data_IF_044292790978
#
_entry.id   IF_044292790978
#
_cell.length_a   1.000
_cell.length_b   1.000
_cell.length_c   1.000
_cell.angle_alpha   90.00
_cell.angle_beta   90.00
_cell.angle_gamma   90.00
#
_symmetry.space_group_name_H-M   'P 1'
#
loop_
_entity.id
_entity.type
_entity.pdbx_description
1 polymer ?
#
# COMPACT_ATOMS: atom_id res chain seq x y z
N UNK A 1 24.24 0.65 -25.68
CA UNK A 1 24.17 1.24 -23.91
C UNK A 1 22.76 1.93 -23.72
N UNK A 2 22.72 2.78 -24.39
CA UNK A 2 21.25 3.71 -24.05
C UNK A 2 20.16 2.58 -24.15
N UNK A 3 20.00 1.76 -25.29
CA UNK A 3 18.94 0.84 -25.57
C UNK A 3 18.28 0.16 -23.85
N UNK A 4 19.43 -0.70 -24.07
CA UNK A 4 19.43 -1.43 -22.72
C UNK A 4 19.16 -0.67 -21.56
N UNK A 5 19.55 0.52 -21.06
CA UNK A 5 18.73 1.06 -20.13
C UNK A 5 17.33 1.73 -20.12
N UNK A 6 17.05 2.03 -20.87
CA UNK A 6 15.95 2.73 -20.99
C UNK A 6 14.67 1.06 -21.41
N UNK A 7 14.74 0.05 -22.05
CA UNK A 7 14.30 -1.29 -21.85
C UNK A 7 14.26 -1.24 -20.49
N UNK A 8 14.74 -1.77 -19.46
CA UNK A 8 15.02 -2.12 -18.13
C UNK A 8 14.23 -1.64 -17.46
N UNK A 9 13.89 0.00 -17.51
CA UNK A 9 13.76 1.09 -16.14
C UNK A 9 12.19 1.50 -16.75
N UNK A 10 11.55 1.40 -17.82
CA UNK A 10 10.05 1.85 -18.42
C UNK A 10 9.32 0.60 -18.46
N UNK A 11 8.20 0.33 -17.66
CA UNK A 11 6.90 -0.16 -17.48
C UNK A 11 6.22 -0.13 -19.24
N UNK A 12 6.90 0.64 -19.77
CA UNK A 12 6.34 0.43 -21.32
C UNK A 12 7.20 -0.42 -22.42
N UNK A 13 6.72 -0.26 -24.03
CA UNK A 13 7.50 -0.19 -24.94
C UNK A 13 7.97 0.53 -25.58
N UNK A 14 9.00 0.31 -26.20
CA UNK A 14 10.25 0.96 -26.66
C UNK A 14 9.81 2.55 -27.68
N UNK A 15 8.33 1.64 -28.25
CA UNK A 15 8.09 3.00 -29.24
C UNK A 15 6.91 3.75 -28.34
N UNK A 16 6.19 3.53 -27.04
CA UNK A 16 5.67 4.19 -26.32
C UNK A 16 6.49 5.30 -25.74
N UNK A 17 7.67 5.04 -25.80
CA UNK A 17 8.81 5.71 -25.06
C UNK A 17 9.23 6.83 -25.70
N UNK A 18 9.42 6.61 -26.83
CA UNK A 18 10.13 7.46 -28.26
C UNK A 18 8.75 8.57 -28.28
N UNK A 19 7.39 7.74 -28.47
CA UNK A 19 6.34 8.92 -29.06
C UNK A 19 6.12 9.65 -27.93
N UNK A 20 6.28 8.84 -26.59
CA UNK A 20 6.74 10.15 -25.35
C UNK A 20 7.75 11.39 -25.44
N UNK A 21 8.63 10.76 -26.10
CA UNK A 21 9.77 12.34 -26.07
C UNK A 21 9.15 12.72 -26.73
N UNK A 22 9.11 12.38 -28.55
CA UNK A 22 8.93 13.07 -29.28
C UNK A 22 7.40 14.52 -29.26
N UNK A 23 6.29 13.44 -28.94
CA UNK A 23 5.16 14.15 -28.04
C UNK A 23 5.27 15.50 -27.09
N UNK A 24 6.65 15.25 -26.31
CA UNK A 24 6.81 16.12 -24.83
C UNK A 24 5.57 15.34 -24.25
N UNK A 25 5.20 14.89 -24.05
CA UNK A 25 4.56 13.97 -22.99
C UNK A 25 4.67 12.96 -22.11
N UNK A 26 4.49 13.03 -20.95
CA UNK A 26 4.74 12.30 -19.57
C UNK A 26 3.83 10.65 -19.89
N UNK A 27 4.75 9.59 -19.58
CA UNK A 27 4.12 8.25 -20.12
C UNK A 27 2.62 8.31 -18.91
N UNK A 28 2.21 7.48 -19.08
CA UNK A 28 0.77 6.83 -17.87
C UNK A 28 1.48 6.01 -17.01
N UNK A 29 1.70 6.35 -15.86
CA UNK A 29 2.76 5.68 -15.00
C UNK A 29 1.35 4.75 -13.77
N UNK A 30 0.47 4.95 -14.43
CA UNK A 30 -0.69 4.86 -13.85
C UNK A 30 -1.18 5.21 -12.53
N UNK A 31 -2.61 5.41 -12.37
CA UNK A 31 -2.96 6.01 -10.62
C UNK A 31 -2.65 4.90 -9.36
N UNK A 32 -1.45 4.98 -8.57
CA UNK A 32 -1.70 4.06 -7.41
C UNK A 32 -3.00 3.73 -6.95
N UNK A 33 -2.93 2.53 -6.76
CA UNK A 33 -4.72 2.39 -5.94
C UNK A 33 -4.96 3.07 -4.69
N UNK A 34 -6.37 3.27 -4.53
CA UNK A 34 -6.42 4.85 -3.36
C UNK A 34 -6.11 4.13 -2.07
N UNK A 35 -5.62 4.73 -1.10
CA UNK A 35 -4.81 3.96 -0.42
C UNK A 35 -5.94 3.83 0.96
N UNK A 36 -5.60 2.96 1.28
CA UNK A 36 -6.83 2.52 2.38
C UNK A 36 -6.94 3.07 3.53
N UNK A 37 -7.59 3.12 4.47
CA UNK A 37 -7.91 4.01 5.48
C UNK A 37 -6.95 3.43 6.62
N UNK A 38 -5.87 4.86 7.12
CA UNK A 38 -5.10 4.43 7.73
C UNK A 38 -5.58 4.08 9.50
N UNK A 39 -5.34 2.94 10.01
CA UNK A 39 -5.20 2.93 11.30
C UNK A 39 -4.46 3.87 12.53
N UNK A 40 -4.63 4.48 13.26
CA UNK A 40 -3.82 5.36 14.30
C UNK A 40 -2.77 4.50 14.88
N UNK A 41 -1.40 5.25 14.80
CA UNK A 41 -0.23 4.32 15.28
C UNK A 41 -0.85 3.78 17.04
N UNK A 42 -1.61 4.39 17.58
CA UNK A 42 -1.22 3.83 19.03
C UNK A 42 -2.56 2.54 19.17
N UNK A 43 -3.60 2.67 18.41
CA UNK A 43 -4.61 1.76 17.75
C UNK A 43 -3.91 0.43 17.09
N UNK A 44 -2.87 0.55 16.69
CA UNK A 44 -1.81 -0.73 15.82
C UNK A 44 -1.05 -1.20 16.89
N UNK A 45 -0.45 -0.52 17.54
CA UNK A 45 0.55 -0.67 19.07
C UNK A 45 -0.21 -1.87 20.43
N UNK A 46 -1.48 -1.32 20.35
CA UNK A 46 -2.57 -1.72 21.14
C UNK A 46 -2.72 -3.49 20.13
N UNK A 47 -2.72 -3.55 19.18
CA UNK A 47 -3.26 -4.66 18.44
C UNK A 47 -2.37 -5.60 18.61
N UNK A 48 -1.12 -5.35 18.13
CA UNK A 48 0.30 -6.17 18.23
C UNK A 48 0.57 -6.41 19.71
N UNK A 49 0.87 -5.66 20.67
CA UNK A 49 1.33 -6.12 21.70
C UNK A 49 0.25 -6.29 23.30
N UNK A 50 -0.82 -6.04 22.47
CA UNK A 50 -1.88 -6.12 24.10
C UNK A 50 -2.79 -7.74 23.34
N UNK A 51 -3.30 -7.11 21.85
CA UNK A 51 -4.25 -8.26 21.55
C UNK A 51 -2.98 -9.42 20.85
N UNK A 52 -1.52 -9.54 21.15
CA UNK A 52 -1.03 -10.36 19.92
C UNK A 52 -1.04 -10.58 18.55
N UNK A 53 -1.73 -9.51 17.62
CA UNK A 53 -1.75 -9.50 16.51
C UNK A 53 -0.48 -9.72 15.41
N UNK A 54 -0.36 -10.24 14.34
CA UNK A 54 0.69 -9.99 13.63
C UNK A 54 0.20 -8.74 12.83
N UNK A 55 1.94 -8.03 12.60
CA UNK A 55 1.85 -6.43 11.77
C UNK A 55 0.92 -7.06 10.48
N UNK A 56 1.01 -8.34 9.61
CA UNK A 56 0.51 -8.90 8.38
C UNK A 56 -1.10 -8.93 8.84
N UNK A 57 -1.95 -9.51 10.09
CA UNK A 57 -3.09 -9.30 10.29
C UNK A 57 -3.73 -7.93 10.64
N UNK A 58 -2.74 -7.10 11.38
CA UNK A 58 -2.99 -5.50 11.28
C UNK A 58 -3.31 -4.69 10.37
N UNK A 59 -2.32 -4.93 9.12
CA UNK A 59 -2.60 -3.91 7.81
C UNK A 59 -3.74 -4.34 7.03
N UNK A 60 -4.30 -5.68 7.07
CA UNK A 60 -5.51 -6.45 6.38
C UNK A 60 -6.84 -5.83 6.92
N UNK A 61 -6.26 -5.06 8.08
CA UNK A 61 -7.92 -4.60 8.84
C UNK A 61 -8.43 -3.28 8.41
N UNK A 62 -9.66 -3.45 8.39
CA UNK A 62 -10.45 -1.87 8.37
C UNK A 62 -10.22 -1.40 9.66
N UNK A 63 -10.94 -0.09 10.00
CA UNK A 63 -10.97 0.81 11.04
C UNK A 63 -11.91 -0.09 12.05
N UNK A 64 -13.23 0.01 11.72
CA UNK A 64 -13.75 -0.93 12.46
C UNK A 64 -14.01 -2.18 13.18
N UNK A 65 -13.37 -2.83 12.06
CA UNK A 65 -12.61 -4.35 12.55
C UNK A 65 -11.73 -4.51 14.04
N UNK A 66 -10.65 -3.09 13.30
CA UNK A 66 -9.56 -3.22 14.59
C UNK A 66 -10.01 -2.59 15.54
N UNK A 67 -11.06 -1.67 15.99
CA UNK A 67 -11.71 -1.12 16.87
C UNK A 67 -12.90 -2.45 17.94
N UNK A 68 -13.34 -3.10 16.91
CA UNK A 68 -14.11 -4.02 17.51
C UNK A 68 -13.31 -5.46 17.70
N UNK A 69 -11.99 -5.68 16.86
CA UNK A 69 -10.99 -6.61 17.86
C UNK A 69 -10.80 -6.07 19.19
N UNK A 70 -10.49 -4.78 18.99
CA UNK A 70 -9.78 -4.35 20.68
C UNK A 70 -10.96 -4.57 21.99
N UNK A 71 -11.76 -3.65 21.28
CA UNK A 71 -13.35 -3.91 22.14
C UNK A 71 -13.28 -5.44 22.76
N UNK A 72 -13.83 -6.30 22.08
CA UNK A 72 -13.41 -7.52 22.40
C UNK A 72 -13.00 -8.36 23.12
N UNK A 73 -11.34 -7.93 23.01
CA UNK A 73 -10.01 -8.41 23.99
C UNK A 73 -10.83 -7.59 25.78
N UNK A 74 -10.88 -6.84 25.38
CA UNK A 74 -11.06 -6.20 27.07
C UNK A 74 -12.26 -6.81 27.09
N UNK A 75 -13.73 -6.76 26.34
CA UNK A 75 -14.97 -7.22 26.96
C UNK A 75 -14.84 -8.78 27.63
N UNK A 76 -13.67 -9.49 27.09
CA UNK A 76 -13.56 -10.95 26.97
C UNK A 76 -12.98 -11.49 27.95
N UNK A 77 -12.11 -10.35 28.64
CA UNK A 77 -11.48 -10.36 30.39
C UNK A 77 -11.18 -11.59 30.47
N UNK A 78 -9.73 -12.69 29.87
CA UNK A 78 -8.54 -13.17 30.23
C UNK A 78 -7.95 -12.86 31.65
#
# INVERSE_FOLDING_TARGET
MWSHILRDQSDGTENEFWGCVIDGRRPDRGAPPAPKESLPADLVSLLIHRVGLSEAAVSELAKEDAVARLQRYWTDGT
#
